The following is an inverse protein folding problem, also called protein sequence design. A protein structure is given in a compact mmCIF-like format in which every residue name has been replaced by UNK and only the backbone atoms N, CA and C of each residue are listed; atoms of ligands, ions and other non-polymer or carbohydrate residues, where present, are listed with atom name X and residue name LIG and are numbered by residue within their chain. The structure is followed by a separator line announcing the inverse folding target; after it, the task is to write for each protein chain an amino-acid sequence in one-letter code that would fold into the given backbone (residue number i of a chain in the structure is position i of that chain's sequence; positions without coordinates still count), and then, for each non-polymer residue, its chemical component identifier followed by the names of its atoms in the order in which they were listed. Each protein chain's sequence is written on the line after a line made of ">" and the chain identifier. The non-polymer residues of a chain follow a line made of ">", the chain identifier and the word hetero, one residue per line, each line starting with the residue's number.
data_IF_489670728504
#
_entry.id   IF_489670728504
#
_cell.length_a   1.000
_cell.length_b   1.000
_cell.length_c   1.000
_cell.angle_alpha   90.00
_cell.angle_beta   90.00
_cell.angle_gamma   90.00
#
_symmetry.space_group_name_H-M   'P 1'
#
loop_
_entity.id
_entity.type
_entity.pdbx_description
1 polymer ?
#
# COMPACT_ATOMS: atom_id res chain seq x y z
N UNK A 1 -57.99 49.84 2.97
CA UNK A 1 -56.82 50.15 2.44
C UNK A 1 -55.90 49.51 3.75
N UNK A 2 -55.40 48.26 3.30
CA UNK A 2 -54.86 47.46 3.86
C UNK A 2 -53.15 47.48 3.36
N UNK A 3 -52.30 47.85 4.31
CA UNK A 3 -50.95 47.66 4.01
C UNK A 3 -50.45 45.79 4.31
N UNK A 4 -50.06 45.34 3.04
CA UNK A 4 -49.21 44.55 3.60
C UNK A 4 -47.80 44.60 3.76
N UNK A 5 -47.23 44.21 4.58
CA UNK A 5 -45.60 44.41 5.46
C UNK A 5 -45.24 42.69 4.81
N UNK A 6 -44.75 42.90 3.92
CA UNK A 6 -43.78 41.94 3.23
C UNK A 6 -42.50 41.81 3.91
N UNK A 7 -41.92 40.69 5.13
CA UNK A 7 -41.24 40.80 5.51
C UNK A 7 -40.13 39.21 5.18
N UNK A 8 -39.11 39.79 4.55
CA UNK A 8 -38.09 38.89 3.67
C UNK A 8 -37.23 38.43 4.46
N UNK A 9 -37.65 37.13 5.24
CA UNK A 9 -36.33 36.52 5.54
C UNK A 9 -35.27 35.65 5.16
N UNK A 10 -34.22 36.45 4.63
CA UNK A 10 -32.85 35.76 4.34
C UNK A 10 -32.57 34.81 5.20
N UNK A 11 -32.75 33.47 4.02
CA UNK A 11 -31.94 32.51 5.05
C UNK A 11 -30.52 32.36 4.76
N UNK A 12 -29.71 32.40 5.79
CA UNK A 12 -28.61 32.62 5.83
C UNK A 12 -28.03 31.04 4.90
N UNK A 13 -27.51 30.45 4.28
CA UNK A 13 -27.02 29.09 3.85
C UNK A 13 -25.71 29.24 4.30
N UNK A 14 -25.08 28.84 5.45
CA UNK A 14 -24.16 28.47 6.27
C UNK A 14 -23.59 27.42 5.74
N UNK A 15 -22.65 27.36 4.20
CA UNK A 15 -22.05 26.04 3.61
C UNK A 15 -20.70 25.92 4.37
N UNK A 16 -21.35 25.00 5.30
CA UNK A 16 -20.26 24.36 6.03
C UNK A 16 -19.15 23.66 5.18
N UNK A 17 -18.50 24.18 4.44
CA UNK A 17 -17.24 22.81 4.11
C UNK A 17 -16.91 22.11 4.79
N UNK A 18 -17.14 20.94 4.39
CA UNK A 18 -16.46 20.02 4.82
C UNK A 18 -15.07 19.93 4.52
N UNK A 19 -13.89 19.47 4.65
CA UNK A 19 -12.70 19.28 4.22
C UNK A 19 -12.59 18.02 3.92
N UNK A 20 -12.75 17.16 2.63
CA UNK A 20 -12.61 16.45 2.11
C UNK A 20 -10.98 16.31 1.93
N UNK A 21 -10.71 15.36 3.09
CA UNK A 21 -9.53 14.84 3.58
C UNK A 21 -9.23 14.00 2.35
N UNK A 22 -8.73 14.37 0.84
CA UNK A 22 -7.81 14.34 -0.24
C UNK A 22 -6.89 13.05 0.19
N UNK A 23 -6.76 11.68 0.76
CA UNK A 23 -5.95 10.99 0.91
C UNK A 23 -4.73 11.13 0.29
N UNK A 24 -3.81 12.07 0.55
CA UNK A 24 -2.39 12.03 0.00
C UNK A 24 -1.57 10.84 0.40
N UNK A 25 -1.92 9.58 -0.37
CA UNK A 25 -1.07 8.81 0.21
C UNK A 25 0.80 8.48 -0.02
N UNK A 26 1.34 10.03 -0.39
CA UNK A 26 2.58 10.42 0.26
C UNK A 26 2.56 11.01 1.26
N UNK A 27 2.74 9.21 2.29
CA UNK A 27 2.81 9.46 3.72
C UNK A 27 4.16 9.69 4.57
N UNK A 28 4.38 11.13 4.26
CA UNK A 28 5.65 11.94 4.66
C UNK A 28 5.51 11.36 6.10
N UNK A 29 6.04 10.50 6.98
CA UNK A 29 5.80 10.46 8.40
C UNK A 29 6.20 11.15 9.51
N UNK A 30 5.16 11.79 9.77
CA UNK A 30 4.83 13.01 10.87
C UNK A 30 5.36 12.57 12.29
N UNK A 31 6.03 11.08 12.40
CA UNK A 31 6.72 10.88 13.73
C UNK A 31 7.85 10.96 13.90
N UNK A 32 8.32 10.79 15.43
CA UNK A 32 9.38 10.53 16.15
C UNK A 32 10.55 9.88 14.96
N UNK A 33 11.37 9.96 14.62
CA UNK A 33 12.73 9.04 13.81
C UNK A 33 12.62 7.74 14.72
N UNK A 34 12.75 8.08 15.94
CA UNK A 34 13.21 6.36 16.52
C UNK A 34 11.91 6.20 16.60
N UNK A 35 10.88 6.06 17.10
CA UNK A 35 9.72 5.56 17.45
C UNK A 35 8.63 5.06 16.11
N UNK A 36 9.21 5.67 14.81
CA UNK A 36 9.08 5.19 13.67
C UNK A 36 9.78 4.20 13.17
N UNK A 37 10.57 3.94 13.58
CA UNK A 37 11.80 2.91 13.44
C UNK A 37 11.57 1.56 14.27
N UNK A 38 10.84 1.93 15.60
CA UNK A 38 10.78 0.63 16.30
C UNK A 38 9.38 0.01 16.05
N UNK A 39 8.44 0.78 15.25
CA UNK A 39 7.16 0.32 14.85
C UNK A 39 7.09 -0.25 13.99
N UNK A 40 7.99 -0.19 12.80
CA UNK A 40 8.91 -0.48 11.23
C UNK A 40 9.10 -1.48 11.84
N UNK A 41 10.58 -1.70 13.09
CA UNK A 41 11.39 -3.08 12.90
C UNK A 41 10.05 -4.09 13.47
N UNK A 42 9.62 -3.48 14.39
CA UNK A 42 8.24 -4.36 15.16
C UNK A 42 7.42 -4.98 14.34
N UNK A 43 6.75 -4.39 13.32
CA UNK A 43 5.95 -4.79 12.26
C UNK A 43 6.36 -5.26 11.15
N UNK A 44 7.65 -5.43 11.01
CA UNK A 44 8.57 -6.49 9.60
C UNK A 44 8.61 -7.64 10.16
N UNK A 45 9.02 -7.63 11.82
CA UNK A 45 9.22 -8.75 12.39
C UNK A 45 7.91 -10.29 12.55
N UNK A 46 7.16 -9.71 12.51
CA UNK A 46 6.00 -9.77 12.56
C UNK A 46 4.81 -10.49 11.73
N UNK A 47 4.95 -9.44 10.39
CA UNK A 47 3.77 -9.38 9.24
C UNK A 47 4.86 -10.97 8.10
N UNK A 48 4.16 -11.61 7.58
CA UNK A 48 4.61 -12.45 6.73
C UNK A 48 5.19 -11.44 5.27
N UNK A 49 6.01 -12.53 4.80
CA UNK A 49 7.00 -11.69 4.06
C UNK A 49 6.61 -12.96 2.74
N UNK A 50 6.57 -11.75 1.14
CA UNK A 50 6.39 -12.88 -0.39
C UNK A 50 7.62 -12.58 -1.06
N UNK A 51 8.57 -11.91 -0.70
CA UNK A 51 9.74 -11.36 -1.38
C UNK A 51 9.75 -11.31 -2.81
N UNK A 52 9.18 -10.08 -3.06
CA UNK A 52 8.97 -9.65 -4.51
C UNK A 52 8.86 -7.91 -4.72
N UNK A 53 9.75 -7.49 -5.37
CA UNK A 53 9.20 -6.08 -5.95
C UNK A 53 8.27 -5.65 -7.33
N UNK A 54 7.54 -4.98 -7.22
CA UNK A 54 6.52 -4.55 -7.96
C UNK A 54 6.74 -3.28 -8.30
N UNK A 55 6.06 -2.90 -9.60
CA UNK A 55 5.49 -1.40 -9.92
C UNK A 55 4.36 -1.07 -9.80
N UNK A 56 4.22 0.09 -8.96
CA UNK A 56 2.76 0.55 -8.51
C UNK A 56 2.29 1.09 -10.16
N UNK A 57 3.02 1.52 -11.19
CA UNK A 57 2.40 1.82 -12.62
C UNK A 57 1.79 0.43 -13.35
N UNK A 58 0.48 0.46 -12.81
CA UNK A 58 -0.61 -0.28 -13.61
C UNK A 58 -0.26 -0.38 -14.95
N UNK A 59 -0.06 -1.69 -15.60
CA UNK A 59 -0.26 -1.67 -16.38
C UNK A 59 -1.54 -1.83 -17.29
N UNK A 60 -1.94 -1.32 -18.47
CA UNK A 60 -3.19 -1.16 -19.24
C UNK A 60 -4.02 -2.35 -18.77
N UNK A 61 -4.91 -2.24 -17.62
CA UNK A 61 -5.70 -3.51 -17.80
C UNK A 61 -6.21 -3.98 -15.94
N UNK A 62 -5.17 -3.20 -14.75
CA UNK A 62 -5.24 -3.24 -13.83
C UNK A 62 -3.85 -4.72 -13.38
N UNK A 63 -3.48 -3.91 -12.46
CA UNK A 63 -2.62 -5.45 -11.62
C UNK A 63 -0.95 -4.80 -11.13
N UNK A 64 -0.62 -4.84 -11.05
CA UNK A 64 1.25 -4.86 -10.42
C UNK A 64 2.26 -5.50 -11.25
N UNK A 65 2.91 -5.49 -11.66
CA UNK A 65 3.95 -5.62 -12.39
C UNK A 65 5.10 -6.37 -11.60
N UNK A 66 5.58 -7.49 -11.54
CA UNK A 66 6.54 -7.93 -10.60
C UNK A 66 7.89 -7.44 -11.42
N UNK A 67 9.03 -7.13 -10.71
CA UNK A 67 9.88 -5.99 -10.88
C UNK A 67 11.18 -7.47 -11.35
N UNK A 68 10.97 -7.97 -9.27
CA UNK A 68 12.77 -8.20 -8.81
C UNK A 68 11.52 -9.51 -8.31
N UNK A 69 12.23 -10.73 -7.86
CA UNK A 69 11.73 -11.61 -7.44
C UNK A 69 12.95 -11.82 -6.69
N UNK A 70 13.16 -11.68 -5.16
CA UNK A 70 14.24 -12.12 -4.26
C UNK A 70 14.95 -13.30 -3.84
N UNK A 71 16.03 -13.84 -4.46
CA UNK A 71 16.17 -15.43 -4.01
C UNK A 71 16.19 -15.81 -3.30
N UNK A 72 15.36 -17.37 -3.50
CA UNK A 72 15.43 -18.13 -1.80
C UNK A 72 14.01 -17.43 -0.78
N UNK A 73 13.64 -16.45 -1.45
CA UNK A 73 12.05 -16.07 -1.21
C UNK A 73 10.65 -16.92 -0.99
N UNK A 74 9.82 -16.77 -0.38
CA UNK A 74 8.66 -17.37 -0.71
C UNK A 74 8.19 -17.60 -2.57
N UNK A 75 8.25 -16.21 -2.95
CA UNK A 75 7.76 -16.27 -4.14
C UNK A 75 8.63 -16.36 -5.48
N UNK A 76 10.02 -16.70 -4.91
CA UNK A 76 11.32 -17.55 -6.11
C UNK A 76 10.51 -18.65 -6.09
N UNK A 77 10.34 -19.43 -4.71
CA UNK A 77 10.20 -20.82 -4.50
C UNK A 77 8.96 -21.56 -5.04
N UNK A 78 7.65 -20.64 -5.21
CA UNK A 78 6.60 -20.84 -5.46
C UNK A 78 6.44 -20.61 -7.32
N UNK A 79 7.58 -19.99 -7.74
CA UNK A 79 7.91 -20.02 -8.95
C UNK A 79 6.87 -18.75 -9.96
N UNK A 80 6.65 -17.57 -9.07
CA UNK A 80 7.15 -16.25 -9.44
C UNK A 80 8.23 -15.73 -9.90
N UNK A 81 7.96 -14.85 -11.59
CA UNK A 81 9.37 -14.81 -12.05
C UNK A 81 9.08 -12.79 -12.39
N UNK A 82 9.99 -12.06 -12.50
CA UNK A 82 9.66 -10.46 -12.94
C UNK A 82 9.02 -10.88 -14.51
N UNK A 83 8.24 -9.79 -14.67
CA UNK A 83 7.46 -9.42 -15.39
C UNK A 83 6.28 -10.26 -15.52
N UNK A 84 5.90 -11.06 -14.46
CA UNK A 84 4.07 -11.60 -13.62
C UNK A 84 3.35 -10.38 -13.76
N UNK A 85 2.08 -10.01 -14.31
CA UNK A 85 1.21 -9.24 -13.72
C UNK A 85 0.67 -9.90 -12.49
N UNK A 86 1.00 -9.19 -11.09
CA UNK A 86 -0.12 -9.71 -10.13
C UNK A 86 -1.42 -9.12 -10.29
N UNK A 87 -2.68 -9.66 -10.67
CA UNK A 87 -4.26 -9.59 -10.75
C UNK A 87 -5.10 -9.49 -9.81
N UNK A 88 -5.03 -10.92 -9.27
CA UNK A 88 -5.37 -10.57 -7.59
C UNK A 88 -4.99 -11.07 -6.65
N UNK A 89 -5.14 -11.32 -5.42
CA UNK A 89 -4.41 -11.68 -4.17
C UNK A 89 -6.08 -12.20 -3.61
N UNK A 90 -6.04 -13.97 -3.37
CA UNK A 90 -7.17 -14.55 -3.02
C UNK A 90 -8.40 -14.01 -3.26
N UNK A 91 -8.52 -14.14 -4.63
CA UNK A 91 -9.49 -14.08 -5.15
C UNK A 91 -10.16 -11.82 -5.18
N UNK A 92 -9.30 -11.12 -4.35
CA UNK A 92 -9.20 -9.66 -4.31
C UNK A 92 -8.74 -9.22 -4.76
N UNK A 93 -9.50 -8.31 -6.46
CA UNK A 93 -8.59 -7.80 -7.87
C UNK A 93 -7.48 -6.21 -7.35
N UNK A 94 -6.10 -6.72 -7.86
CA UNK A 94 -5.13 -6.03 -7.31
C UNK A 94 -5.02 -4.91 -8.16
N UNK A 95 -6.03 -3.87 -7.73
CA UNK A 95 -6.55 -2.88 -8.57
C UNK A 95 -6.83 -1.15 -7.05
N UNK A 96 -6.18 -0.43 -7.61
CA UNK A 96 -6.31 1.36 -7.10
C UNK A 96 -7.39 1.43 -5.95
N UNK A 97 -8.70 1.47 -6.43
CA UNK A 97 -9.99 1.23 -5.81
C UNK A 97 -10.06 0.03 -4.82
N UNK A 98 -9.15 -1.34 -4.62
CA UNK A 98 -8.97 -2.34 -3.70
C UNK A 98 -8.02 -2.03 -2.82
N UNK A 99 -7.64 -0.94 -2.88
CA UNK A 99 -6.07 -0.60 -2.17
C UNK A 99 -6.67 -0.55 -0.51
N UNK A 100 -7.53 -0.14 0.23
CA UNK A 100 -8.09 -0.10 1.74
C UNK A 100 -8.54 -2.01 2.00
N UNK A 101 -8.58 -2.43 1.17
CA UNK A 101 -9.29 -4.09 1.40
C UNK A 101 -7.54 -4.82 1.13
N UNK A 102 -6.89 -4.51 0.56
CA UNK A 102 -5.20 -4.95 0.17
C UNK A 102 -5.01 -4.76 1.54
N UNK A 103 -5.05 -3.31 2.12
CA UNK A 103 -4.04 -3.22 2.97
C UNK A 103 -4.29 -3.58 4.87
N UNK A 104 -5.97 -4.16 4.52
CA UNK A 104 -6.73 -4.82 5.50
C UNK A 104 -5.67 -6.18 5.57
N UNK A 105 -5.95 -6.93 4.31
CA UNK A 105 -5.54 -8.38 4.23
C UNK A 105 -4.20 -8.26 4.62
N UNK A 106 -2.90 -7.26 4.15
CA UNK A 106 -1.71 -7.53 4.53
C UNK A 106 -1.15 -7.38 5.94
N UNK A 107 -2.08 -6.84 7.07
CA UNK A 107 -2.03 -6.69 7.50
C UNK A 107 -1.91 -7.89 8.74
N UNK A 108 -2.72 -8.51 8.12
CA UNK A 108 -3.62 -9.84 8.89
C UNK A 108 -2.30 -10.81 8.23
N UNK A 109 -1.07 -10.64 7.49
CA UNK A 109 -0.09 -11.65 7.28
C UNK A 109 0.47 -12.36 8.50
N UNK A 110 0.51 -13.34 8.29
CA UNK A 110 1.77 -14.21 9.36
C UNK A 110 2.34 -14.92 8.10
N UNK A 111 3.74 -15.28 9.29
CA UNK A 111 4.91 -16.45 8.79
C UNK A 111 4.11 -17.79 8.98
N UNK A 112 4.25 -18.09 7.81
CA UNK A 112 3.03 -19.72 7.75
C UNK A 112 2.24 -19.71 6.99
N UNK A 113 1.11 -18.90 6.86
CA UNK A 113 0.00 -18.14 6.35
C UNK A 113 0.22 -18.68 4.87
N UNK A 114 -0.65 -19.33 4.18
CA UNK A 114 -0.77 -19.23 3.13
C UNK A 114 -1.48 -18.51 2.32
N UNK A 115 -1.10 -17.83 1.38
CA UNK A 115 -1.88 -16.87 0.20
C UNK A 115 -1.83 -17.21 -1.08
N UNK A 116 -2.72 -17.33 -2.22
CA UNK A 116 -3.24 -17.24 -3.03
C UNK A 116 -3.11 -16.30 -4.37
N UNK A 117 -2.01 -15.95 -5.44
CA UNK A 117 -2.19 -14.91 -6.27
C UNK A 117 -2.47 -15.35 -7.67
N UNK A 118 -3.86 -14.59 -8.55
CA UNK A 118 -3.63 -14.85 -9.90
C UNK A 118 -3.19 -14.10 -10.10
N UNK A 119 -1.82 -14.44 -11.16
CA UNK A 119 -0.99 -13.44 -12.09
C UNK A 119 -1.33 -13.92 -13.57
N UNK A 120 -0.92 -12.38 -14.29
CA UNK A 120 -0.84 -12.89 -15.63
C UNK A 120 0.54 -12.81 -16.27
N UNK A 121 1.42 -14.12 -17.25
CA UNK A 121 2.38 -14.38 -17.80
C UNK A 121 1.87 -14.58 -18.71
N UNK A 122 2.75 -13.76 -19.60
CA UNK A 122 2.19 -13.55 -21.38
C UNK A 122 1.55 -13.72 -21.48
N UNK A 123 -0.09 -12.93 -21.09
CA UNK A 123 -1.41 -12.92 -21.71
C UNK A 123 -1.99 -14.19 -21.15
N UNK A 124 -1.59 -14.95 -20.53
CA UNK A 124 -2.33 -16.43 -19.31
C UNK A 124 -2.18 -16.43 -18.17
N UNK A 125 -3.70 -16.20 -17.98
CA UNK A 125 -4.06 -16.78 -16.46
C UNK A 125 -3.50 -17.63 -15.82
N UNK A 126 -2.55 -17.54 -14.83
CA UNK A 126 -2.54 -18.51 -13.48
C UNK A 126 -2.47 -18.22 -12.31
N UNK A 127 -2.81 -19.44 -11.73
CA UNK A 127 -2.92 -19.14 -9.92
C UNK A 127 -1.50 -20.00 -9.60
N UNK A 128 -1.30 -18.95 -8.33
CA UNK A 128 0.48 -19.34 -8.10
C UNK A 128 -0.09 -19.25 -6.13
N UNK A 129 0.15 -20.41 -5.48
CA UNK A 129 0.16 -20.35 -3.78
C UNK A 129 1.57 -20.57 -3.66
N UNK A 130 1.69 -19.78 -2.78
CA UNK A 130 3.01 -19.69 -1.69
C UNK A 130 2.54 -19.33 -0.66
N UNK A 131 3.89 -19.62 0.83
CA UNK A 131 3.76 -19.82 2.28
C UNK A 131 4.49 -18.67 2.53
N UNK A 132 3.91 -17.44 3.29
CA UNK A 132 4.17 -16.79 3.77
C UNK A 132 5.54 -17.16 4.69
N UNK A 133 6.71 -16.00 4.49
CA UNK A 133 8.09 -16.35 5.66
C UNK A 133 7.86 -15.38 6.45
N UNK A 134 8.87 -15.66 7.20
CA UNK A 134 9.58 -14.29 7.96
C UNK A 134 10.57 -13.44 6.94
N UNK A 135 10.69 -12.37 7.46
CA UNK A 135 11.40 -11.40 6.52
C UNK A 135 12.75 -11.64 6.98
N UNK A 136 13.84 -11.95 6.42
CA UNK A 136 15.33 -11.87 6.03
C UNK A 136 15.78 -10.83 6.36
N UNK A 137 16.43 -10.78 7.87
CA UNK A 137 17.18 -9.46 8.06
C UNK A 137 17.93 -8.52 7.63
N UNK A 138 18.53 -9.09 6.52
CA UNK A 138 19.34 -8.45 6.04
C UNK A 138 18.31 -7.23 4.85
N UNK A 139 17.37 -8.35 4.53
CA UNK A 139 16.05 -7.66 3.96
C UNK A 139 15.35 -6.16 4.44
N UNK A 140 15.30 -6.70 5.57
CA UNK A 140 14.91 -5.57 6.59
C UNK A 140 15.75 -4.48 7.07
N UNK A 141 17.14 -4.75 7.46
CA UNK A 141 18.06 -3.83 7.25
C UNK A 141 18.25 -2.86 6.16
N UNK A 142 18.08 -3.37 4.58
CA UNK A 142 18.38 -2.45 3.94
C UNK A 142 16.77 -1.39 3.86
N UNK A 143 15.40 -2.10 4.07
CA UNK A 143 14.30 -1.33 3.96
C UNK A 143 14.17 -0.35 5.36
N UNK A 144 14.95 -0.41 6.07
CA UNK A 144 14.99 0.04 7.26
C UNK A 144 15.92 1.75 6.96
N UNK A 145 17.20 0.97 6.15
CA UNK A 145 18.03 2.03 5.77
C UNK A 145 17.47 2.81 4.39
N UNK A 146 16.64 2.26 3.66
CA UNK A 146 16.01 3.27 2.44
C UNK A 146 15.08 3.99 3.36
N UNK A 147 13.78 3.90 4.10
CA UNK A 147 13.29 4.41 5.05
C UNK A 147 13.88 5.88 5.66
N UNK A 148 14.77 5.35 6.47
CA UNK A 148 15.92 6.86 7.02
C UNK A 148 15.99 7.39 6.04
N UNK A 149 16.53 7.14 4.61
CA UNK A 149 17.17 8.02 3.66
C UNK A 149 15.97 8.96 3.39
N UNK A 150 14.60 8.29 2.86
CA UNK A 150 13.40 9.20 3.01
C UNK A 150 13.41 10.16 4.01
N UNK A 151 13.43 9.98 5.44
CA UNK A 151 13.54 10.87 6.28
C UNK A 151 14.57 12.13 6.16
N UNK A 152 15.45 11.60 6.05
CA UNK A 152 16.39 12.75 6.05
C UNK A 152 16.73 13.38 4.52
N UNK A 153 15.99 13.35 3.70
CA UNK A 153 15.42 14.01 2.42
C UNK A 153 14.31 14.89 2.84
N UNK A 154 13.58 14.27 3.25
CA UNK A 154 11.97 15.32 3.77
C UNK A 154 12.04 16.60 4.79
N UNK A 155 13.46 16.07 5.66
CA UNK A 155 14.12 16.70 6.58
C UNK A 155 14.95 18.26 6.06
N UNK A 156 15.72 17.71 4.92
CA UNK A 156 16.46 18.54 4.36
C UNK A 156 15.50 19.93 3.64
N UNK A 157 14.14 18.89 2.98
CA UNK A 157 13.59 19.81 2.29
C UNK A 157 12.78 20.50 2.85
N UNK A 158 12.28 20.26 4.01
CA UNK A 158 11.43 21.25 4.89
C UNK A 158 12.19 22.54 5.95
N UNK A 159 13.89 22.35 5.48
CA UNK A 159 14.51 23.44 5.86
C UNK A 159 14.86 24.40 5.12
N UNK A 160 14.77 24.45 3.56
CA UNK A 160 14.77 25.36 2.92
C UNK A 160 13.54 26.49 2.74
#
# INVERSE_FOLDING_TARGET
>A
MVRRVVAAMALCLAWTAVPTAAGDDSKKCTMPVQECLDRMSETLKTTGWVGIEYDDTTASGGGYQVKKVIPGSPAAKAGLQPGDVLYALNGVRLAKDNGPALAKARKEWKPGQSVKYTIKRQGVDREITLTLAPMPADVMAKWIGDHMKEHEAAERAAAK
#
